data_IF_614859139876
#
_entry.id   IF_614859139876
#
_cell.length_a   1.000
_cell.length_b   1.000
_cell.length_c   1.000
_cell.angle_alpha   90.00
_cell.angle_beta   90.00
_cell.angle_gamma   90.00
#
_symmetry.space_group_name_H-M   'P 1'
#
loop_
_entity.id
_entity.type
_entity.pdbx_description
1 polymer ?
#
# COMPACT_ATOMS: atom_id res chain seq x y z
N UNK A 1 33.73 -40.49 -50.63
CA UNK A 1 33.36 -39.41 -50.15
C UNK A 1 32.68 -39.15 -48.91
N UNK A 2 33.43 -38.53 -47.55
CA UNK A 2 32.97 -38.36 -46.07
C UNK A 2 31.23 -37.45 -46.46
N UNK A 3 30.42 -37.95 -45.45
CA UNK A 3 30.18 -36.98 -44.81
C UNK A 3 29.23 -38.18 -43.72
N UNK A 4 29.73 -37.12 -42.46
CA UNK A 4 29.67 -37.52 -41.28
C UNK A 4 27.66 -36.51 -40.72
N UNK A 5 27.32 -36.88 -39.37
CA UNK A 5 26.10 -36.41 -38.96
C UNK A 5 24.99 -36.12 -39.24
N UNK A 6 24.17 -37.45 -38.49
CA UNK A 6 23.33 -36.47 -37.68
C UNK A 6 22.59 -37.18 -36.75
N UNK A 7 22.93 -37.77 -35.87
CA UNK A 7 22.86 -38.08 -34.69
C UNK A 7 22.81 -37.53 -33.75
N UNK A 8 21.70 -36.55 -32.94
CA UNK A 8 21.64 -35.67 -31.86
C UNK A 8 20.60 -34.79 -31.96
N UNK A 9 19.28 -34.73 -31.61
CA UNK A 9 18.81 -34.22 -30.44
C UNK A 9 16.90 -34.06 -30.12
N UNK A 10 17.02 -35.43 -29.61
CA UNK A 10 15.70 -35.15 -28.63
C UNK A 10 16.29 -35.13 -27.08
N UNK A 11 16.01 -34.05 -26.46
CA UNK A 11 16.03 -33.77 -25.36
C UNK A 11 16.38 -32.50 -25.15
N UNK A 12 15.54 -31.05 -25.14
CA UNK A 12 15.18 -30.30 -24.62
C UNK A 12 13.37 -29.94 -24.10
N UNK A 13 13.51 -30.52 -22.75
CA UNK A 13 12.90 -30.32 -22.03
C UNK A 13 13.79 -30.27 -20.78
N UNK A 14 14.60 -28.98 -20.66
CA UNK A 14 14.59 -28.84 -19.44
C UNK A 14 14.54 -27.50 -18.34
N UNK A 15 13.73 -27.99 -17.48
CA UNK A 15 13.06 -27.52 -16.44
C UNK A 15 14.17 -25.92 -16.23
N UNK A 16 13.26 -25.31 -16.51
CA UNK A 16 14.28 -23.48 -16.06
C UNK A 16 12.76 -23.26 -14.78
N UNK A 17 13.32 -23.83 -13.80
CA UNK A 17 12.86 -23.38 -12.20
C UNK A 17 13.92 -22.20 -12.35
N UNK A 18 13.44 -21.07 -12.77
CA UNK A 18 13.96 -19.72 -11.99
C UNK A 18 14.26 -19.60 -10.36
N UNK A 19 15.41 -19.19 -10.18
CA UNK A 19 15.67 -19.71 -8.67
C UNK A 19 14.76 -18.56 -7.71
N UNK A 20 14.38 -19.71 -6.92
CA UNK A 20 13.35 -19.44 -5.72
C UNK A 20 14.20 -18.50 -5.42
N UNK A 21 13.77 -16.94 -4.77
CA UNK A 21 13.96 -15.90 -4.47
C UNK A 21 13.68 -16.43 -2.84
N UNK A 22 14.44 -16.68 -2.00
CA UNK A 22 13.48 -16.77 -0.41
C UNK A 22 12.88 -15.17 0.07
N UNK A 23 11.84 -15.63 0.41
CA UNK A 23 10.19 -14.90 0.74
C UNK A 23 11.29 -13.75 1.15
N UNK A 24 10.80 -12.34 0.95
CA UNK A 24 11.37 -11.55 1.85
C UNK A 24 11.13 -11.52 3.93
N UNK A 25 12.42 -11.00 4.55
CA UNK A 25 11.88 -11.37 5.82
C UNK A 25 10.29 -11.22 6.25
N UNK A 26 9.13 -12.01 7.12
CA UNK A 26 7.59 -11.81 7.43
C UNK A 26 7.79 -10.54 8.18
N UNK A 27 7.20 -9.58 7.99
CA UNK A 27 6.88 -8.55 9.36
C UNK A 27 6.57 -8.82 10.65
N UNK A 28 6.87 -8.88 11.49
CA UNK A 28 5.75 -8.91 12.57
C UNK A 28 4.55 -7.73 13.10
N UNK A 29 3.35 -8.65 13.15
CA UNK A 29 2.17 -7.76 13.30
C UNK A 29 2.31 -6.19 14.77
N UNK A 30 2.30 -5.27 14.42
CA UNK A 30 3.09 -4.15 15.01
C UNK A 30 2.08 -3.41 14.37
N UNK A 31 1.25 -2.23 14.96
CA UNK A 31 0.37 -1.04 14.88
C UNK A 31 0.97 0.07 15.70
N UNK A 32 1.23 1.41 14.78
CA UNK A 32 1.46 2.56 15.74
C UNK A 32 -0.50 3.17 15.67
N UNK A 33 -0.47 4.01 16.43
CA UNK A 33 -1.54 4.50 17.04
C UNK A 33 -0.93 6.21 17.17
N UNK A 34 -1.89 7.38 16.43
CA UNK A 34 -1.90 8.67 16.46
C UNK A 34 -3.17 9.51 16.32
N UNK A 35 -3.19 10.29 17.03
CA UNK A 35 -4.44 11.06 16.92
C UNK A 35 -4.12 12.65 16.62
N UNK A 36 -4.93 12.91 15.72
CA UNK A 36 -4.79 14.04 14.81
C UNK A 36 -6.15 14.89 14.69
N UNK A 37 -6.09 16.05 13.86
CA UNK A 37 -7.08 16.83 13.42
C UNK A 37 -6.72 17.56 11.87
N UNK A 38 -7.90 17.73 11.56
CA UNK A 38 -8.11 18.55 9.75
C UNK A 38 -8.82 19.32 10.05
N UNK A 39 -8.65 20.61 8.77
CA UNK A 39 -9.85 20.78 8.25
C UNK A 39 -10.08 20.37 6.81
N UNK A 40 -11.39 19.78 6.88
CA UNK A 40 -11.81 19.07 5.50
C UNK A 40 -13.37 19.63 5.00
N UNK A 41 -13.34 20.52 3.92
CA UNK A 41 -14.46 21.44 3.10
C UNK A 41 -14.76 22.33 4.28
N UNK A 42 -13.73 23.40 4.62
CA UNK A 42 -14.26 23.72 6.10
C UNK A 42 -14.73 23.32 7.54
N UNK A 43 -14.83 22.26 7.71
CA UNK A 43 -15.48 21.68 9.27
C UNK A 43 -14.38 20.79 9.68
N UNK A 44 -13.21 21.11 10.75
CA UNK A 44 -12.72 20.42 11.65
C UNK A 44 -13.21 19.17 12.14
N UNK A 45 -12.37 18.44 11.97
CA UNK A 45 -12.42 16.71 11.89
C UNK A 45 -11.31 16.17 13.22
N UNK A 46 -11.47 15.55 13.86
CA UNK A 46 -10.60 14.88 14.93
C UNK A 46 -10.70 13.64 14.41
N UNK A 47 -9.29 13.13 14.12
CA UNK A 47 -9.39 11.34 13.74
C UNK A 47 -8.07 10.61 14.20
N UNK A 48 -8.60 9.32 14.59
CA UNK A 48 -7.17 8.52 14.69
C UNK A 48 -6.55 7.83 13.87
N UNK A 49 -5.30 7.55 13.80
CA UNK A 49 -4.71 6.93 12.05
C UNK A 49 -3.98 6.13 13.14
N UNK A 50 -4.20 4.46 12.74
CA UNK A 50 -3.80 3.57 12.70
C UNK A 50 -2.75 2.93 11.32
N UNK A 51 -1.43 2.44 11.57
CA UNK A 51 -0.22 2.42 10.81
C UNK A 51 0.56 1.01 11.59
N UNK A 52 0.24 0.22 10.55
CA UNK A 52 0.98 -0.86 10.37
C UNK A 52 0.93 -2.22 9.64
N UNK A 53 1.82 -3.28 9.79
CA UNK A 53 1.51 -4.66 9.56
C UNK A 53 0.43 -5.42 9.93
N UNK A 54 -0.23 -6.58 9.15
CA UNK A 54 -0.63 -7.77 9.37
C UNK A 54 -0.09 -8.68 8.39
N UNK A 55 -0.12 -9.81 9.22
CA UNK A 55 1.03 -11.04 9.19
C UNK A 55 -0.34 -12.10 9.08
N UNK A 56 -0.73 -12.70 7.52
CA UNK A 56 -1.18 -13.31 7.20
C UNK A 56 -0.78 -14.82 7.63
N UNK A 57 -1.14 -15.75 8.05
CA UNK A 57 -0.38 -17.20 8.55
C UNK A 57 -1.08 -18.05 8.06
N UNK A 58 -0.30 -18.98 7.87
CA UNK A 58 -1.00 -20.68 7.37
C UNK A 58 -1.41 -21.56 8.64
N UNK A 59 -2.27 -22.47 8.42
CA UNK A 59 -2.96 -23.25 9.54
C UNK A 59 -2.10 -23.77 10.99
N UNK A 60 -0.76 -24.28 10.02
CA UNK A 60 0.59 -24.48 10.65
C UNK A 60 1.26 -23.33 11.81
N UNK A 61 0.52 -22.20 11.42
CA UNK A 61 1.25 -20.54 11.78
C UNK A 61 2.22 -20.41 11.31
N UNK A 62 2.68 -20.65 10.51
CA UNK A 62 3.69 -20.62 9.83
C UNK A 62 3.56 -19.19 8.72
N UNK A 63 4.00 -18.02 8.91
CA UNK A 63 3.79 -16.75 8.07
C UNK A 63 4.12 -17.18 6.82
N UNK A 64 2.89 -16.36 6.21
CA UNK A 64 2.70 -16.60 4.56
C UNK A 64 2.85 -15.28 3.86
N UNK A 65 2.52 -14.03 4.53
CA UNK A 65 2.39 -12.76 3.68
C UNK A 65 2.49 -11.71 4.88
N UNK A 66 2.57 -10.34 4.33
CA UNK A 66 2.33 -9.69 5.50
C UNK A 66 2.05 -7.97 4.48
N UNK A 67 0.52 -7.25 5.09
CA UNK A 67 0.42 -6.57 4.42
C UNK A 67 0.86 -5.36 5.79
N UNK A 68 1.02 -4.07 5.02
CA UNK A 68 1.03 -2.73 5.47
C UNK A 68 -0.09 -1.92 5.09
N UNK A 69 -1.55 -1.19 5.98
CA UNK A 69 -2.40 -0.57 5.76
C UNK A 69 -1.96 0.79 7.00
N UNK A 70 -2.89 1.76 6.39
CA UNK A 70 -2.77 2.96 6.91
C UNK A 70 -4.64 3.16 6.92
N UNK A 71 -5.04 3.43 7.95
CA UNK A 71 -6.59 3.22 8.53
C UNK A 71 -6.53 5.00 9.18
N UNK A 72 -7.54 6.04 8.32
CA UNK A 72 -8.15 6.41 9.06
C UNK A 72 -9.83 6.77 9.99
N UNK A 73 -9.69 6.52 11.02
CA UNK A 73 -10.81 6.90 11.67
C UNK A 73 -11.35 7.82 12.36
N UNK A 74 -12.38 8.78 11.67
CA UNK A 74 -13.05 9.75 12.32
C UNK A 74 -13.59 9.72 13.66
N UNK A 75 -13.42 10.34 14.72
CA UNK A 75 -13.70 10.24 16.07
C UNK A 75 -15.04 11.13 15.98
N UNK A 76 -15.54 10.94 17.20
CA UNK A 76 -16.82 11.61 17.47
C UNK A 76 -18.35 11.11 16.50
N UNK A 77 -18.17 10.27 15.88
CA UNK A 77 -18.96 9.69 14.77
C UNK A 77 -20.70 9.06 16.27
N UNK A 78 -21.55 9.47 16.17
CA UNK A 78 -22.85 8.87 16.75
C UNK A 78 -22.72 7.64 16.57
N UNK A 79 -23.51 7.49 14.94
CA UNK A 79 -23.94 6.48 14.33
C UNK A 79 -22.37 5.62 13.58
N UNK A 80 -21.65 4.57 14.28
CA UNK A 80 -20.69 4.04 13.41
C UNK A 80 -21.44 2.45 13.01
N UNK A 81 -22.42 2.07 12.61
CA UNK A 81 -23.09 1.49 12.12
C UNK A 81 -23.14 1.85 10.57
N UNK A 82 -23.82 2.73 10.12
CA UNK A 82 -24.43 3.52 9.10
C UNK A 82 -23.12 4.44 8.47
N UNK A 83 -21.79 4.53 8.87
CA UNK A 83 -20.84 4.77 8.01
C UNK A 83 -19.89 4.11 7.94
N UNK A 84 -20.19 4.07 6.08
CA UNK A 84 -19.41 3.27 5.73
C UNK A 84 -17.81 3.08 5.95
N UNK A 85 -17.08 1.83 4.88
CA UNK A 85 -15.74 1.77 5.23
C UNK A 85 -15.20 1.56 3.88
N UNK A 86 -14.48 2.16 3.52
CA UNK A 86 -13.46 2.71 2.06
C UNK A 86 -12.40 1.77 2.33
N UNK A 87 -12.11 0.76 1.63
CA UNK A 87 -10.58 0.10 1.47
C UNK A 87 -9.98 0.59 0.39
N UNK A 88 -8.95 0.97 -0.19
CA UNK A 88 -8.10 1.44 -1.15
C UNK A 88 -6.96 0.88 -1.68
N UNK A 89 -6.98 0.74 -2.85
CA UNK A 89 -5.69 -0.43 -3.27
C UNK A 89 -5.36 0.77 -4.78
N UNK A 90 -3.89 0.72 -4.66
CA UNK A 90 -3.39 1.58 -5.71
C UNK A 90 -3.48 0.30 -7.18
N UNK A 91 -3.27 0.90 -8.03
CA UNK A 91 -3.10 -0.20 -9.77
C UNK A 91 -2.05 -0.46 -10.22
N UNK A 92 -2.20 -1.04 -11.60
CA UNK A 92 -0.55 -1.30 -11.99
C UNK A 92 -0.08 -2.58 -10.88
N UNK A 93 0.76 -3.63 -11.37
CA UNK A 93 1.51 -4.69 -10.55
C UNK A 93 2.19 -3.44 -9.97
N UNK A 94 2.46 -3.90 -8.67
CA UNK A 94 3.58 -3.45 -7.88
C UNK A 94 3.49 -1.74 -7.49
N UNK A 95 2.86 -1.01 -7.69
CA UNK A 95 2.53 0.30 -7.16
C UNK A 95 2.04 0.53 -5.63
N UNK A 96 2.28 1.27 -4.97
CA UNK A 96 2.12 1.65 -3.18
C UNK A 96 0.72 2.36 -3.42
N UNK A 97 0.38 2.17 -2.56
CA UNK A 97 -0.76 3.07 -1.73
C UNK A 97 -0.70 4.42 -1.47
N UNK A 98 0.86 4.60 -1.61
CA UNK A 98 1.23 6.03 -1.08
C UNK A 98 0.55 7.10 -1.97
N UNK A 99 0.50 6.85 -3.06
CA UNK A 99 -0.57 7.48 -3.90
C UNK A 99 -1.88 8.50 -3.87
N UNK A 100 -2.61 7.12 -3.48
CA UNK A 100 -4.05 7.32 -2.92
C UNK A 100 -3.74 7.84 -1.21
N UNK A 101 -2.56 7.64 -0.68
CA UNK A 101 -2.97 7.76 0.46
C UNK A 101 -2.42 9.46 0.65
N UNK A 102 -1.15 9.86 0.29
CA UNK A 102 -0.53 11.41 0.28
C UNK A 102 -0.98 12.04 -0.99
N UNK A 103 -1.40 11.39 -1.81
CA UNK A 103 -1.88 12.29 -3.61
C UNK A 103 -3.89 12.38 -3.47
N UNK A 104 -4.39 11.59 -3.25
CA UNK A 104 -6.28 11.89 -3.03
C UNK A 104 -6.59 11.64 -1.90
N UNK A 105 -6.86 10.43 -1.48
CA UNK A 105 -8.13 10.25 -0.30
C UNK A 105 -7.41 10.47 0.74
N UNK A 106 -6.39 10.58 1.55
CA UNK A 106 -5.85 11.18 3.03
C UNK A 106 -5.99 12.36 3.39
N UNK A 107 -6.88 12.17 4.73
CA UNK A 107 -6.99 13.12 5.66
C UNK A 107 -5.38 14.53 4.77
N UNK A 108 -4.53 14.24 4.54
CA UNK A 108 -3.40 14.99 4.34
C UNK A 108 -2.60 14.32 3.39
N UNK A 109 -2.18 15.74 2.31
CA UNK A 109 -1.49 15.70 1.08
C UNK A 109 -0.27 16.22 1.19
N UNK A 110 0.61 15.19 0.11
CA UNK A 110 1.72 16.12 -0.39
C UNK A 110 1.33 18.03 -0.91
N UNK A 111 1.88 18.75 -0.38
CA UNK A 111 2.38 19.94 -1.48
C UNK A 111 2.54 20.10 -2.85
N UNK A 112 1.56 20.30 -3.23
CA UNK A 112 2.52 20.68 -5.18
C UNK A 112 2.14 21.74 -5.56
N UNK A 113 2.88 22.02 -6.43
CA UNK A 113 2.94 23.39 -7.35
C UNK A 113 1.59 23.35 -8.04
N UNK A 114 0.88 24.58 -8.72
CA UNK A 114 -0.15 24.76 -9.68
C UNK A 114 -0.62 23.87 -10.77
N UNK A 115 0.18 23.18 -11.32
CA UNK A 115 0.26 22.01 -12.05
C UNK A 115 0.56 20.59 -11.93
N UNK A 116 0.42 20.67 -10.64
CA UNK A 116 1.11 18.87 -9.91
C UNK A 116 2.26 18.71 -9.71
N UNK A 117 3.30 19.90 -10.28
CA UNK A 117 5.01 19.35 -10.01
C UNK A 117 5.54 19.84 -8.75
N UNK A 118 6.32 18.73 -8.52
CA UNK A 118 7.11 19.13 -7.31
C UNK A 118 7.25 20.45 -6.92
N UNK A 119 7.25 20.65 -5.49
CA UNK A 119 7.91 21.82 -4.67
C UNK A 119 9.00 21.64 -4.14
N UNK A 120 10.26 22.86 -4.41
CA UNK A 120 11.40 22.52 -3.72
C UNK A 120 11.60 22.03 -2.32
N UNK A 121 12.81 21.35 -1.63
CA UNK A 121 13.01 20.59 -0.59
C UNK A 121 12.95 22.12 0.27
N UNK A 122 12.43 21.70 1.97
CA UNK A 122 11.48 20.48 2.19
C UNK A 122 10.42 20.51 1.83
N UNK A 123 9.72 19.54 1.49
CA UNK A 123 8.50 19.47 1.20
C UNK A 123 6.94 19.37 2.28
N UNK A 124 6.36 19.48 2.20
CA UNK A 124 5.48 20.38 3.11
C UNK A 124 4.04 19.27 2.98
N UNK A 125 3.29 18.82 3.97
CA UNK A 125 2.19 18.28 4.01
C UNK A 125 1.12 19.24 4.12
N UNK A 126 0.00 19.55 3.41
CA UNK A 126 -1.12 20.10 3.85
C UNK A 126 -2.07 19.34 3.89
N UNK A 127 -3.55 20.04 4.88
CA UNK A 127 -4.69 19.35 4.82
C UNK A 127 -5.42 19.42 3.77
N UNK A 128 -6.14 18.05 3.19
CA UNK A 128 -6.95 17.93 2.22
C UNK A 128 -7.92 17.95 2.30
N UNK A 129 -8.66 18.96 1.95
CA UNK A 129 -9.66 19.17 1.51
C UNK A 129 -10.88 18.98 1.14
N UNK A 130 -10.57 17.73 0.46
CA UNK A 130 -11.53 16.83 -0.29
C UNK A 130 -11.40 15.29 0.21
N UNK A 131 -10.31 15.19 0.66
CA UNK A 131 -10.14 13.42 1.70
C UNK A 131 -11.70 12.89 1.97
N UNK A 132 -12.24 11.84 2.19
CA UNK A 132 -13.11 10.70 2.32
C UNK A 132 -13.32 11.31 3.97
N UNK A 133 -12.94 11.20 4.85
CA UNK A 133 -12.62 11.48 6.05
C UNK A 133 -13.67 12.19 6.40
N UNK A 134 -14.99 13.15 6.27
CA UNK A 134 -16.03 13.87 6.37
C UNK A 134 -16.52 13.67 7.16
#
# INVERSE_FOLDING_TARGET
MNNKDNDKNKDRDKDSKSPEVPPPPHHEDRVSETTHTVTIGGKRVGYTVRAGHLVIKEEEGKKQASFFSVAYVRNGVRDRQQRPVVFSFNGGPGSSSVWLHLGVLGPRRVQLGRLGEGVPAPGRLVDNEHSLLL
#
